data_IF_871284651339
#
_entry.id   IF_871284651339
#
_cell.length_a   1.000
_cell.length_b   1.000
_cell.length_c   1.000
_cell.angle_alpha   90.00
_cell.angle_beta   90.00
_cell.angle_gamma   90.00
#
_symmetry.space_group_name_H-M   'P 1'
#
loop_
_entity.id
_entity.type
_entity.pdbx_description
1 polymer ?
#
# COMPACT_ATOMS: atom_id res chain seq x y z
N UNK A 1 -19.13 85.54 -29.73
CA UNK A 1 -19.25 84.58 -28.59
C UNK A 1 -18.55 83.17 -29.01
N UNK A 2 -17.44 82.94 -28.44
CA UNK A 2 -16.03 81.60 -28.42
C UNK A 2 -16.53 81.03 -27.69
N UNK A 3 -17.33 79.82 -27.37
CA UNK A 3 -16.90 78.36 -26.22
C UNK A 3 -15.87 77.46 -26.39
N UNK A 4 -15.23 77.61 -25.18
CA UNK A 4 -13.90 77.07 -25.40
C UNK A 4 -14.50 75.59 -24.89
N UNK A 5 -14.49 74.68 -25.23
CA UNK A 5 -13.85 73.17 -24.96
C UNK A 5 -13.38 72.89 -23.89
N UNK A 6 -13.06 73.04 -23.04
CA UNK A 6 -11.55 72.25 -21.87
C UNK A 6 -12.11 70.65 -22.27
N UNK A 7 -11.18 70.00 -22.61
CA UNK A 7 -10.86 68.60 -22.61
C UNK A 7 -10.19 67.99 -21.30
N UNK A 8 -10.64 67.29 -20.68
CA UNK A 8 -10.23 66.89 -19.50
C UNK A 8 -9.65 65.12 -20.02
N UNK A 9 -8.50 65.26 -20.37
CA UNK A 9 -7.51 63.50 -19.99
C UNK A 9 -7.40 62.47 -18.78
N UNK A 10 -8.50 61.72 -18.80
CA UNK A 10 -8.28 60.78 -17.43
C UNK A 10 -7.13 60.12 -17.89
N UNK A 11 -6.29 60.17 -17.11
CA UNK A 11 -5.20 58.98 -17.03
C UNK A 11 -5.36 57.79 -16.33
N UNK A 12 -5.34 57.02 -17.24
CA UNK A 12 -5.81 55.41 -16.45
C UNK A 12 -4.32 54.71 -16.57
N UNK A 13 -3.80 54.77 -15.30
CA UNK A 13 -2.82 54.03 -14.69
C UNK A 13 -3.12 52.71 -14.72
N UNK A 14 -2.85 51.55 -15.48
CA UNK A 14 -3.22 50.61 -15.08
C UNK A 14 -1.74 49.41 -14.40
N UNK A 15 -2.14 49.58 -13.16
CA UNK A 15 -1.42 48.84 -12.85
C UNK A 15 -0.77 47.29 -13.02
N UNK A 16 -0.50 47.35 -13.53
CA UNK A 16 0.21 45.56 -13.84
C UNK A 16 0.72 44.82 -12.64
N UNK A 17 0.33 44.30 -11.89
CA UNK A 17 0.81 43.95 -10.82
C UNK A 17 1.54 42.05 -11.60
N UNK A 18 2.46 42.16 -12.09
CA UNK A 18 3.32 40.69 -12.08
C UNK A 18 2.90 40.14 -11.07
N UNK A 19 2.09 39.13 -10.92
CA UNK A 19 2.09 37.77 -10.50
C UNK A 19 3.39 37.70 -10.44
N UNK A 20 4.13 37.07 -9.89
CA UNK A 20 5.22 36.44 -9.22
C UNK A 20 4.56 34.72 -9.37
N UNK A 21 4.43 34.18 -10.27
CA UNK A 21 4.37 32.78 -10.20
C UNK A 21 5.55 31.98 -9.37
N UNK A 22 5.62 32.11 -8.64
CA UNK A 22 6.55 31.55 -8.03
C UNK A 22 6.41 30.08 -7.88
N UNK A 23 7.19 29.50 -8.73
CA UNK A 23 6.78 28.29 -9.00
C UNK A 23 7.02 27.64 -7.83
N UNK A 24 6.16 27.22 -6.63
CA UNK A 24 6.66 26.06 -5.96
C UNK A 24 7.26 24.70 -6.05
N UNK A 25 8.50 24.90 -6.13
CA UNK A 25 9.40 23.71 -5.96
C UNK A 25 8.27 22.50 -5.49
N UNK A 26 7.61 21.89 -6.00
CA UNK A 26 6.38 20.36 -5.85
C UNK A 26 7.37 19.55 -5.16
N UNK A 27 7.27 19.59 -3.96
CA UNK A 27 8.22 18.31 -2.91
C UNK A 27 7.66 17.53 -4.01
N UNK A 28 8.66 16.23 -4.00
CA UNK A 28 8.72 14.69 -4.49
C UNK A 28 7.84 14.22 -4.12
N UNK A 29 7.64 14.43 -2.72
CA UNK A 29 6.43 13.68 -1.99
C UNK A 29 5.21 14.17 -1.61
N UNK A 30 3.62 13.92 -1.91
CA UNK A 30 2.68 14.48 -1.99
C UNK A 30 1.96 13.73 -0.65
N UNK A 31 0.79 14.72 0.11
CA UNK A 31 -0.01 13.81 0.88
C UNK A 31 -0.63 13.19 0.72
N UNK A 32 -1.34 12.26 1.28
CA UNK A 32 -2.28 11.18 0.75
C UNK A 32 -3.80 11.42 0.73
N UNK A 33 -4.27 11.69 -0.27
CA UNK A 33 -5.82 11.71 -0.44
C UNK A 33 -6.63 10.77 0.10
N UNK A 34 -7.92 11.18 0.98
CA UNK A 34 -8.69 10.08 1.14
C UNK A 34 -9.42 9.60 0.50
N UNK A 35 -9.46 8.01 -0.35
CA UNK A 35 -10.37 7.74 -1.65
C UNK A 35 -11.53 8.56 -1.85
N UNK A 36 -11.81 9.05 -3.31
CA UNK A 36 -13.02 9.28 -3.63
C UNK A 36 -13.66 8.31 -3.99
N UNK A 37 -15.10 8.29 -4.21
CA UNK A 37 -16.56 7.58 -4.83
C UNK A 37 -16.02 6.03 -4.87
N UNK A 38 -15.92 5.60 -3.15
CA UNK A 38 -16.17 4.29 -2.42
C UNK A 38 -17.56 3.84 -2.96
N UNK A 39 -17.74 2.45 -3.13
CA UNK A 39 -19.36 2.01 -2.96
C UNK A 39 -19.23 1.47 -1.25
N UNK A 40 -19.91 2.05 -0.46
CA UNK A 40 -20.01 1.76 0.95
C UNK A 40 -20.71 0.35 1.28
N UNK A 41 -22.02 -0.08 0.00
CA UNK A 41 -21.89 -1.85 0.13
C UNK A 41 -21.22 -2.44 0.23
N UNK A 42 -19.98 -2.04 -0.86
CA UNK A 42 -19.30 -3.37 -1.21
C UNK A 42 -18.00 -3.07 -0.64
N UNK A 43 -17.94 -2.09 0.08
CA UNK A 43 -16.79 -1.46 1.50
C UNK A 43 -17.36 -2.67 2.44
N UNK A 44 -18.52 -2.85 3.19
CA UNK A 44 -18.78 -3.04 4.13
C UNK A 44 -18.75 -4.97 3.60
N UNK A 45 -19.57 -5.40 2.39
CA UNK A 45 -18.70 -7.03 1.96
C UNK A 45 -17.68 -6.95 2.04
N UNK A 46 -16.91 -6.31 1.00
CA UNK A 46 -15.39 -7.17 0.99
C UNK A 46 -14.57 -6.81 2.77
N UNK A 47 -15.15 -5.66 3.28
CA UNK A 47 -14.36 -6.17 4.83
C UNK A 47 -14.60 -7.00 5.48
N UNK A 48 -16.04 -8.06 5.68
CA UNK A 48 -16.83 -9.52 5.71
C UNK A 48 -15.36 -10.42 4.96
N UNK A 49 -15.58 -10.34 3.75
CA UNK A 49 -14.95 -11.54 3.30
C UNK A 49 -12.98 -11.20 3.54
N UNK A 50 -12.93 -9.97 3.53
CA UNK A 50 -11.05 -9.60 4.15
C UNK A 50 -10.99 -10.38 5.36
N UNK A 51 -12.01 -10.63 6.47
CA UNK A 51 -11.91 -11.08 7.92
C UNK A 51 -12.12 -12.73 7.61
N UNK A 52 -13.00 -13.58 6.66
CA UNK A 52 -13.37 -14.38 6.85
C UNK A 52 -12.64 -15.84 6.54
N UNK A 53 -12.23 -16.52 7.64
CA UNK A 53 -11.23 -17.29 7.52
C UNK A 53 -12.03 -18.96 6.47
N UNK A 54 -13.01 -18.87 6.19
CA UNK A 54 -14.03 -19.94 5.31
C UNK A 54 -13.67 -19.90 4.16
N UNK A 55 -12.74 -18.60 3.55
CA UNK A 55 -12.46 -18.86 1.99
C UNK A 55 -11.05 -19.20 2.27
N UNK A 56 -10.40 -20.02 2.71
CA UNK A 56 -9.04 -21.04 3.33
C UNK A 56 -9.96 -22.18 3.42
N UNK A 57 -8.78 -23.18 2.97
CA UNK A 57 -8.95 -25.10 3.01
C UNK A 57 -8.75 -24.81 4.48
N UNK A 58 -8.41 -24.59 5.43
CA UNK A 58 -8.32 -24.91 6.82
C UNK A 58 -9.18 -24.61 7.13
N UNK A 59 -10.09 -23.34 7.12
CA UNK A 59 -11.09 -22.85 7.78
C UNK A 59 -10.01 -22.10 9.10
N UNK A 60 -9.31 -21.56 9.13
CA UNK A 60 -7.68 -20.67 9.84
C UNK A 60 -7.42 -19.25 9.22
N UNK A 61 -7.23 -19.49 8.17
CA UNK A 61 -6.45 -18.31 7.36
C UNK A 61 -7.75 -17.65 6.10
N UNK A 62 -7.48 -15.77 6.89
CA UNK A 62 -7.79 -14.85 6.15
C UNK A 62 -7.02 -14.12 5.38
N UNK A 63 -7.56 -12.74 4.90
CA UNK A 63 -6.49 -11.88 4.02
C UNK A 63 -5.76 -11.14 5.63
N UNK A 64 -6.72 -10.54 6.90
CA UNK A 64 -6.06 -10.51 7.45
C UNK A 64 -5.02 -11.49 8.70
N UNK A 65 -5.25 -12.54 8.24
CA UNK A 65 -3.81 -13.43 9.48
C UNK A 65 -2.75 -12.66 8.72
N UNK A 66 -2.55 -12.62 7.60
CA UNK A 66 -0.87 -12.33 6.79
C UNK A 66 -0.42 -10.78 6.95
N UNK A 67 -2.12 -10.05 6.54
CA UNK A 67 -2.19 -8.50 6.37
C UNK A 67 -2.89 -7.56 7.50
N UNK A 68 -2.32 -8.23 8.56
CA UNK A 68 -3.03 -8.08 10.22
C UNK A 68 -3.19 -6.14 10.35
N UNK A 69 -4.28 -5.61 9.92
CA UNK A 69 -5.02 -4.13 10.09
C UNK A 69 -4.58 -3.61 11.28
N UNK A 70 -4.65 -4.16 12.60
CA UNK A 70 -3.39 -3.78 14.05
C UNK A 70 -2.49 -3.80 14.13
N UNK A 71 -1.40 -4.45 13.02
CA UNK A 71 -0.07 -4.46 13.15
C UNK A 71 0.74 -4.19 11.66
N UNK A 72 0.25 -2.96 11.34
CA UNK A 72 0.72 -1.98 9.92
C UNK A 72 0.14 -2.64 8.53
N UNK A 73 -0.78 -3.88 8.76
CA UNK A 73 -1.53 -4.15 7.25
C UNK A 73 -0.58 -5.11 7.34
N UNK A 74 0.74 -5.93 7.59
CA UNK A 74 1.57 -6.71 7.38
C UNK A 74 1.21 -8.17 8.58
N UNK A 75 2.25 -8.66 9.00
CA UNK A 75 2.09 -10.27 10.00
C UNK A 75 3.23 -9.90 10.73
N UNK A 76 3.71 -8.68 10.74
CA UNK A 76 5.53 -8.82 11.48
C UNK A 76 6.52 -10.19 11.54
N UNK A 77 6.56 -10.94 10.51
CA UNK A 77 7.78 -11.91 10.47
C UNK A 77 7.89 -12.00 8.77
N UNK A 78 9.13 -12.70 8.87
CA UNK A 78 10.22 -12.56 7.61
C UNK A 78 9.29 -13.14 6.37
N UNK A 79 8.59 -14.67 6.21
CA UNK A 79 7.73 -14.96 5.74
C UNK A 79 6.50 -15.44 6.55
N UNK A 80 5.21 -14.96 5.82
CA UNK A 80 4.07 -15.36 6.22
C UNK A 80 3.85 -17.27 6.54
N UNK A 81 2.89 -17.58 7.15
CA UNK A 81 2.63 -18.97 7.36
C UNK A 81 0.96 -19.49 6.55
N UNK A 82 1.18 -19.99 6.18
CA UNK A 82 -0.28 -20.44 4.80
C UNK A 82 -0.58 -21.66 5.49
N UNK A 83 -1.48 -22.18 5.10
CA UNK A 83 -2.21 -23.72 5.29
C UNK A 83 -0.69 -24.63 5.30
N UNK A 84 -1.26 -25.10 6.39
CA UNK A 84 -0.34 -27.02 6.68
C UNK A 84 0.76 -25.89 7.86
N UNK A 85 0.94 -24.93 7.83
CA UNK A 85 2.26 -23.99 8.52
C UNK A 85 3.09 -24.10 7.95
N UNK A 86 2.96 -23.93 6.06
CA UNK A 86 3.85 -23.84 5.35
C UNK A 86 4.75 -22.37 5.74
N UNK A 87 6.00 -22.22 4.86
CA UNK A 87 6.31 -20.88 5.17
C UNK A 87 5.89 -20.37 3.47
N UNK A 88 5.70 -18.79 3.37
CA UNK A 88 6.24 -18.46 2.05
C UNK A 88 7.27 -18.16 1.67
N UNK A 89 7.59 -17.64 0.47
CA UNK A 89 9.00 -17.72 0.14
C UNK A 89 9.48 -16.58 0.45
N UNK A 90 8.77 -15.29 0.51
CA UNK A 90 8.39 -14.02 0.58
C UNK A 90 7.66 -13.30 1.44
N UNK A 91 8.45 -12.06 2.12
CA UNK A 91 7.69 -11.26 3.15
C UNK A 91 6.56 -10.62 2.54
N UNK A 92 5.34 -10.58 3.46
CA UNK A 92 4.38 -9.99 3.29
C UNK A 92 3.84 -8.65 2.85
N UNK A 93 3.65 -7.79 2.20
CA UNK A 93 3.87 -6.10 2.21
C UNK A 93 2.72 -5.98 2.52
N UNK A 94 2.68 -4.87 2.84
CA UNK A 94 1.56 -4.14 3.79
C UNK A 94 0.70 -3.60 3.23
N UNK A 95 -1.11 -3.97 3.32
CA UNK A 95 -1.78 -3.73 2.62
C UNK A 95 -2.71 -2.36 2.72
N UNK A 96 -2.06 -1.19 4.03
CA UNK A 96 -1.90 -0.16 3.86
C UNK A 96 -1.65 0.60 2.66
N UNK A 97 -2.15 1.50 1.98
CA UNK A 97 -1.79 2.30 1.34
C UNK A 97 -1.26 1.62 -0.10
N UNK A 98 -2.00 0.22 -0.24
CA UNK A 98 -1.51 -0.42 -1.27
C UNK A 98 -2.61 -0.21 -2.76
N UNK A 99 -3.74 0.93 -2.29
CA UNK A 99 -4.37 1.07 -4.25
C UNK A 99 -3.32 1.95 -4.65
N UNK A 100 -2.70 2.80 -3.85
CA UNK A 100 -1.62 3.71 -4.79
C UNK A 100 -0.56 3.41 -5.44
N UNK A 101 -0.26 1.41 -5.23
CA UNK A 101 0.78 0.93 -5.88
C UNK A 101 0.09 1.01 -7.38
N UNK A 102 1.32 1.03 -8.66
CA UNK A 102 1.16 0.58 -9.77
C UNK A 102 0.91 -0.37 -10.08
N UNK A 103 0.87 -1.67 -9.33
CA UNK A 103 0.62 -2.98 -9.69
C UNK A 103 0.83 -3.76 -7.78
N UNK A 104 0.36 -4.78 -7.74
CA UNK A 104 0.50 -5.81 -6.60
C UNK A 104 1.54 -6.56 -6.66
N UNK A 105 1.80 -7.19 -5.65
CA UNK A 105 2.61 -8.12 -5.41
C UNK A 105 3.81 -7.65 -5.61
N UNK A 106 5.40 -8.12 -4.28
CA UNK A 106 6.61 -7.83 -4.69
C UNK A 106 7.02 -7.32 -6.61
N UNK A 107 6.85 -8.40 -7.28
CA UNK A 107 7.24 -8.39 -8.70
C UNK A 107 6.22 -8.18 -9.46
N UNK A 108 4.87 -7.69 -9.26
CA UNK A 108 3.99 -6.70 -9.97
C UNK A 108 3.11 -7.53 -10.90
N UNK A 109 2.92 -9.17 -10.65
CA UNK A 109 2.21 -10.07 -11.42
C UNK A 109 0.96 -9.82 -11.42
N UNK A 110 0.33 -9.50 -10.36
CA UNK A 110 -0.73 -8.44 -10.57
C UNK A 110 -1.26 -7.10 -11.23
N UNK A 111 -2.31 -7.00 -11.64
CA UNK A 111 -2.22 -5.25 -12.12
C UNK A 111 -3.26 -4.05 -11.19
N UNK A 112 -3.83 -4.96 -10.41
CA UNK A 112 -4.11 -4.25 -9.46
C UNK A 112 -4.83 -4.84 -8.20
N UNK A 113 -6.15 -4.72 -6.34
CA UNK A 113 -6.44 -5.26 -5.67
C UNK A 113 -7.11 -6.26 -6.03
N UNK A 114 -7.95 -6.34 -7.22
CA UNK A 114 -8.83 -6.94 -7.41
C UNK A 114 -8.49 -8.79 -7.97
N UNK A 115 -7.08 -8.25 -9.23
CA UNK A 115 -6.44 -9.16 -9.67
C UNK A 115 -5.63 -9.93 -8.25
N UNK A 116 -5.15 -9.26 -7.16
CA UNK A 116 -4.26 -9.46 -6.59
C UNK A 116 -5.59 -10.57 -5.24
N UNK A 117 -6.34 -10.26 -4.86
CA UNK A 117 -7.28 -10.80 -3.96
C UNK A 117 -7.84 -12.16 -4.63
N UNK A 118 -7.35 -12.64 -5.25
CA UNK A 118 -7.75 -13.56 -5.98
C UNK A 118 -6.29 -14.91 -5.81
N UNK A 119 -5.55 -14.47 -5.49
CA UNK A 119 -4.08 -14.96 -6.09
C UNK A 119 -4.44 -15.88 -4.92
N UNK A 120 -3.82 -15.28 -3.46
CA UNK A 120 -4.00 -16.07 -2.21
C UNK A 120 -4.88 -17.27 -1.67
N UNK A 121 -6.23 -16.90 -2.24
CA UNK A 121 -7.52 -17.82 -2.29
C UNK A 121 -7.03 -18.97 -2.81
N UNK A 122 -6.43 -19.27 -3.94
CA UNK A 122 -6.28 -20.16 -4.43
C UNK A 122 -4.73 -20.88 -4.70
N UNK A 123 -3.86 -20.19 -3.93
CA UNK A 123 -2.20 -20.29 -3.69
C UNK A 123 -2.49 -21.64 -2.16
N UNK A 124 -1.33 -22.73 -2.95
CA UNK A 124 -1.58 -23.77 -2.12
C UNK A 124 -0.57 -23.56 -0.67
N UNK A 125 0.20 -22.57 -1.13
CA UNK A 125 1.38 -22.31 0.22
C UNK A 125 0.45 -20.78 0.95
N UNK A 126 -0.34 -20.55 0.65
CA UNK A 126 -1.64 -19.57 1.60
C UNK A 126 -2.68 -20.07 2.36
N UNK A 127 -3.92 -19.94 1.64
CA UNK A 127 -5.00 -19.78 1.54
C UNK A 127 -5.78 -21.44 1.53
N UNK A 128 -4.64 -22.72 0.44
CA UNK A 128 -5.06 -23.59 0.02
C UNK A 128 -6.42 -23.87 -0.47
N UNK A 129 -6.88 -23.23 -0.99
CA UNK A 129 -8.39 -23.51 -1.68
C UNK A 129 -8.32 -23.08 -2.93
N UNK A 130 -10.13 -23.27 -3.23
CA UNK A 130 -10.35 -23.11 -4.69
C UNK A 130 -11.18 -21.54 -4.93
N UNK A 131 -11.17 -21.25 -6.18
CA UNK A 131 -12.33 -20.38 -6.63
C UNK A 131 -13.39 -20.96 -6.44
N UNK A 132 -13.71 -21.60 -6.59
CA UNK A 132 -15.02 -22.58 -7.10
C UNK A 132 -16.01 -22.89 -5.63
N UNK A 133 -14.41 -23.53 -4.77
CA UNK A 133 -14.93 -23.81 -3.37
C UNK A 133 -15.17 -22.85 -2.52
N UNK A 134 -14.46 -21.69 -2.49
CA UNK A 134 -14.80 -20.33 -2.19
C UNK A 134 -16.39 -20.16 -2.19
N UNK A 135 -16.46 -19.88 -3.76
CA UNK A 135 -18.07 -19.49 -4.38
C UNK A 135 -19.30 -20.37 -3.26
N UNK A 136 -18.62 -21.74 -3.81
CA UNK A 136 -20.15 -22.78 -2.84
C UNK A 136 -20.23 -22.71 -0.94
N UNK A 137 -18.79 -21.88 -0.29
CA UNK A 137 -18.42 -21.99 0.79
C UNK A 137 -19.94 -20.59 0.72
N UNK A 138 -19.83 -19.64 0.36
CA UNK A 138 -20.39 -18.00 0.87
C UNK A 138 -21.71 -18.20 -0.02
N UNK A 139 -22.05 -19.02 -1.31
CA UNK A 139 -23.62 -19.47 -1.89
C UNK A 139 -24.56 -20.14 -0.74
N UNK A 140 -23.36 -21.17 0.10
CA UNK A 140 -24.02 -22.14 0.79
C UNK A 140 -25.06 -20.91 1.91
N UNK A 141 -24.51 -19.66 2.07
CA UNK A 141 -24.48 -19.02 3.54
C UNK A 141 -25.87 -17.94 3.25
N UNK A 142 -26.73 -17.93 3.76
CA UNK A 142 -28.30 -16.95 3.29
C UNK A 142 -27.51 -15.61 3.57
N UNK A 143 -27.03 -15.29 4.64
CA UNK A 143 -26.41 -13.69 4.70
C UNK A 143 -25.62 -13.27 3.67
N UNK A 144 -24.56 -14.17 3.37
CA UNK A 144 -23.95 -13.70 1.91
C UNK A 144 -24.61 -13.43 0.63
N UNK A 145 -25.23 -14.60 0.32
CA UNK A 145 -26.34 -14.49 -0.61
C UNK A 145 -27.17 -13.26 -0.51
N UNK A 146 -28.07 -12.87 0.36
CA UNK A 146 -28.31 -11.58 0.52
C UNK A 146 -27.58 -10.34 0.33
N UNK A 147 -26.60 -10.24 1.08
CA UNK A 147 -25.88 -9.46 0.75
C UNK A 147 -24.72 -9.03 -0.99
N UNK A 148 -25.08 -9.87 -1.52
CA UNK A 148 -24.26 -10.14 -3.10
C UNK A 148 -25.47 -9.23 -3.51
N UNK A 149 -26.91 -10.04 -3.18
CA UNK A 149 -27.75 -9.61 -4.06
C UNK A 149 -28.10 -7.89 -3.55
N UNK A 150 -27.71 -7.74 -2.84
CA UNK A 150 -28.19 -6.40 -2.59
C UNK A 150 -26.80 -5.23 -2.95
N UNK A 151 -26.21 -5.39 -3.04
CA UNK A 151 -24.50 -4.84 -3.81
C UNK A 151 -24.75 -5.18 -5.14
N UNK A 152 -24.90 -6.27 -5.80
CA UNK A 152 -24.80 -6.61 -7.06
C UNK A 152 -25.56 -7.00 -7.86
N UNK A 153 -26.91 -6.72 -7.36
CA UNK A 153 -28.27 -6.94 -7.91
C UNK A 153 -28.34 -8.57 -8.68
N UNK A 154 -27.51 -9.74 -8.01
CA UNK A 154 -27.66 -10.52 -8.20
C UNK A 154 -27.77 -11.73 -6.79
N UNK A 155 -28.38 -12.89 -7.04
CA UNK A 155 -28.22 -14.03 -5.67
C UNK A 155 -27.06 -15.26 -5.88
N UNK A 156 -27.15 -15.07 -7.49
CA UNK A 156 -25.46 -15.85 -7.99
C UNK A 156 -23.67 -15.26 -7.52
N UNK A 157 -22.83 -15.64 -6.90
CA UNK A 157 -21.60 -15.27 -6.28
C UNK A 157 -21.35 -15.96 -7.32
N UNK A 158 -20.15 -15.16 -7.67
CA UNK A 158 -19.24 -15.25 -8.62
C UNK A 158 -17.60 -14.88 -8.11
N UNK A 159 -16.76 -15.29 -8.30
CA UNK A 159 -15.32 -14.80 -7.52
C UNK A 159 -14.89 -13.13 -8.23
N UNK A 160 -15.26 -12.83 -9.30
CA UNK A 160 -15.07 -11.37 -9.49
C UNK A 160 -15.76 -10.77 -8.69
N UNK A 161 -16.63 -10.91 -8.21
CA UNK A 161 -17.70 -9.88 -7.05
C UNK A 161 -17.09 -10.26 -5.81
N UNK A 162 -15.95 -11.07 -5.92
CA UNK A 162 -15.64 -11.69 -4.46
C UNK A 162 -14.33 -10.65 -4.18
N UNK A 163 -13.42 -10.73 -5.20
CA UNK A 163 -12.29 -10.45 -5.59
C UNK A 163 -12.32 -8.18 -5.64
N UNK A 164 -13.86 -7.98 -6.44
CA UNK A 164 -14.06 -6.78 -6.72
C UNK A 164 -14.46 -6.35 -4.87
N UNK A 165 -15.09 -6.36 -4.36
CA UNK A 165 -15.90 -6.41 -2.94
C UNK A 165 -14.79 -6.19 -2.23
N UNK A 166 -13.58 -7.43 -1.92
CA UNK A 166 -11.83 -7.51 -1.18
C UNK A 166 -11.38 -6.21 -1.58
N UNK A 167 -10.93 -6.08 -2.70
CA UNK A 167 -10.46 -4.66 -3.52
C UNK A 167 -11.19 -3.15 -3.20
N UNK A 168 -12.76 -3.08 -3.83
CA UNK A 168 -12.96 -1.85 -2.84
C UNK A 168 -12.85 -1.71 -1.51
N UNK A 169 -13.00 -2.83 -0.33
CA UNK A 169 -12.49 -2.44 1.27
C UNK A 169 -10.83 -1.90 1.12
N UNK A 170 -10.26 -2.82 0.31
CA UNK A 170 -8.88 -2.35 0.59
C UNK A 170 -8.53 -0.88 0.32
N UNK A 171 -9.22 -0.58 -0.87
CA UNK A 171 -9.38 1.09 -1.21
C UNK A 171 -9.26 1.77 0.00
N UNK A 172 -9.93 1.68 0.70
CA UNK A 172 -10.18 2.59 2.35
C UNK A 172 -9.26 2.23 3.24
N UNK A 173 -8.08 1.48 3.19
CA UNK A 173 -7.53 1.30 3.93
C UNK A 173 -5.85 2.46 3.40
N UNK A 174 -6.47 3.29 3.80
CA UNK A 174 -5.27 4.48 3.52
C UNK A 174 -4.83 5.17 4.69
N UNK A 175 -3.45 5.89 5.04
CA UNK A 175 -3.32 6.13 6.18
C UNK A 175 -2.57 7.48 6.09
N UNK A 176 -3.71 8.75 5.83
CA UNK A 176 -3.56 9.92 5.55
C UNK A 176 -3.11 10.75 6.53
N UNK A 177 -2.74 12.33 6.50
CA UNK A 177 -2.56 12.77 7.71
C UNK A 177 -1.70 12.32 8.58
N UNK A 178 -0.52 12.24 8.20
CA UNK A 178 0.98 11.88 8.80
C UNK A 178 1.68 13.06 9.20
N UNK A 179 2.59 12.85 10.03
CA UNK A 179 2.95 14.68 10.24
C UNK A 179 3.95 15.04 9.60
N UNK A 180 4.43 14.08 8.80
CA UNK A 180 4.97 15.29 7.28
C UNK A 180 3.49 15.18 6.58
N UNK A 181 2.47 14.54 6.57
CA UNK A 181 1.37 15.25 5.56
C UNK A 181 0.82 17.04 5.92
N UNK A 182 0.79 16.91 7.52
CA UNK A 182 0.78 18.38 7.98
C UNK A 182 1.49 19.13 7.66
N UNK A 183 2.87 18.90 7.60
CA UNK A 183 3.96 19.49 6.95
C UNK A 183 3.76 20.43 5.81
N UNK A 184 3.56 18.91 4.46
CA UNK A 184 3.20 19.47 3.48
C UNK A 184 2.52 20.41 2.87
N UNK A 185 0.92 20.02 3.30
CA UNK A 185 -0.20 20.90 3.99
C UNK A 185 0.09 22.28 4.56
N UNK A 186 1.60 22.64 5.34
CA UNK A 186 1.94 23.78 5.74
C UNK A 186 1.92 24.12 7.44
N UNK A 187 1.55 23.13 7.73
CA UNK A 187 2.24 22.70 9.29
C UNK A 187 3.27 23.12 9.34
N UNK A 188 3.92 24.11 9.83
CA UNK A 188 5.71 23.99 9.84
C UNK A 188 6.10 23.55 10.89
N UNK A 189 5.41 23.70 12.09
CA UNK A 189 5.59 22.82 13.22
C UNK A 189 5.32 21.30 13.60
N UNK A 190 4.85 20.79 12.67
CA UNK A 190 4.48 19.77 12.90
C UNK A 190 5.57 18.66 12.64
N UNK A 191 6.82 19.31 11.96
CA UNK A 191 8.18 17.93 12.29
C UNK A 191 9.27 19.20 12.96
N UNK A 192 9.99 18.49 13.35
CA UNK A 192 11.27 19.02 14.64
C UNK A 192 12.58 19.08 13.23
N UNK A 193 13.31 19.72 14.03
CA UNK A 193 14.59 20.19 13.24
C UNK A 193 15.57 18.88 12.78
N UNK A 194 15.50 17.41 13.17
CA UNK A 194 16.14 16.84 13.23
C UNK A 194 15.40 15.85 11.91
N UNK A 195 13.98 15.95 12.10
CA UNK A 195 12.96 14.95 10.79
C UNK A 195 13.51 15.56 10.04
N UNK A 196 13.64 17.57 9.67
CA UNK A 196 13.64 18.39 8.64
C UNK A 196 14.73 17.84 7.96
N UNK A 197 16.14 17.48 8.67
CA UNK A 197 17.20 17.45 8.38
C UNK A 197 17.37 15.96 7.78
N UNK A 198 17.12 15.25 8.28
CA UNK A 198 16.93 13.74 7.90
C UNK A 198 16.17 13.84 6.24
N UNK A 199 14.48 14.65 6.42
CA UNK A 199 13.98 14.83 4.93
C UNK A 199 15.10 15.43 3.74
N UNK A 200 15.63 16.41 4.23
CA UNK A 200 16.83 16.63 3.50
C UNK A 200 17.73 15.72 3.10
N UNK A 201 18.71 15.09 4.07
CA UNK A 201 19.26 13.71 3.75
C UNK A 201 19.07 12.90 2.13
N UNK A 202 17.27 12.65 2.86
CA UNK A 202 16.91 11.40 2.24
C UNK A 202 16.42 12.18 0.27
N UNK A 203 16.37 13.45 0.71
CA UNK A 203 16.39 14.11 -0.85
C UNK A 203 17.91 13.96 -1.34
N UNK A 204 18.54 14.20 -0.96
CA UNK A 204 19.83 14.80 -1.12
C UNK A 204 20.94 13.86 -1.52
N UNK A 205 20.25 12.35 -0.84
CA UNK A 205 21.39 11.20 -1.66
C UNK A 205 20.36 10.58 -2.25
N UNK A 206 19.27 10.63 -2.87
CA UNK A 206 18.61 10.77 -4.47
C UNK A 206 17.45 9.35 -3.58
N UNK A 207 17.21 8.90 -2.55
CA UNK A 207 16.11 8.27 -2.52
C UNK A 207 14.50 8.66 -2.84
N UNK A 208 14.74 10.06 -3.18
CA UNK A 208 13.40 10.19 -4.12
C UNK A 208 13.36 10.25 -5.11
N UNK A 209 14.20 9.51 -5.87
CA UNK A 209 14.50 9.16 -7.37
C UNK A 209 13.61 7.68 -7.77
N UNK A 210 13.77 7.14 -6.30
CA UNK A 210 12.40 6.05 -6.53
C UNK A 210 11.23 6.24 -5.31
N UNK A 211 11.63 6.71 -4.07
CA UNK A 211 10.70 6.85 -3.07
C UNK A 211 10.29 8.33 -3.64
N UNK A 212 9.17 8.54 -3.86
CA UNK A 212 8.09 9.68 -4.29
C UNK A 212 6.85 9.45 -4.22
N UNK A 213 6.15 10.20 -5.09
CA UNK A 213 4.83 10.43 -5.21
C UNK A 213 3.80 10.19 -3.65
N UNK A 214 2.37 10.13 -3.61
CA UNK A 214 1.35 9.96 -2.75
C UNK A 214 2.10 8.75 -1.32
N UNK A 215 2.60 7.58 -2.04
CA UNK A 215 3.19 6.59 -1.20
C UNK A 215 4.20 6.19 -1.03
N UNK A 216 4.91 7.40 -1.35
CA UNK A 216 6.73 7.50 -0.98
C UNK A 216 7.19 6.10 -1.27
N UNK A 217 7.22 5.79 -2.38
CA UNK A 217 7.04 4.30 -3.77
C UNK A 217 6.08 4.30 -3.90
N UNK A 218 6.02 2.94 -4.38
CA UNK A 218 4.33 2.07 -4.94
C UNK A 218 4.73 2.39 -6.48
N UNK A 219 5.65 2.71 -7.09
CA UNK A 219 4.87 3.65 -8.72
C UNK A 219 5.83 3.19 -9.69
N UNK A 220 6.86 2.57 -8.87
CA UNK A 220 7.92 1.86 -10.04
C UNK A 220 8.52 0.72 -9.61
N UNK A 221 9.57 0.15 -10.65
CA UNK A 221 10.25 -1.16 -10.35
C UNK A 221 11.85 -1.18 -10.18
N UNK A 222 12.55 -1.71 -9.37
CA UNK A 222 13.66 -0.99 -9.48
C UNK A 222 14.64 -2.41 -9.30
N UNK A 223 15.73 -2.33 -9.51
CA UNK A 223 16.63 -3.36 -9.09
C UNK A 223 16.91 -3.36 -7.87
N UNK A 224 16.85 -4.33 -6.83
CA UNK A 224 17.43 -4.49 -5.47
C UNK A 224 18.95 -5.11 -5.28
N UNK A 225 19.37 -3.57 -4.90
CA UNK A 225 21.08 -3.67 -5.22
C UNK A 225 21.69 -3.37 -6.80
N UNK A 226 21.99 -1.85 -7.21
CA UNK A 226 22.09 -1.25 -8.39
C UNK A 226 23.52 -1.31 -8.74
N UNK A 227 24.19 -0.82 -7.11
CA UNK A 227 25.34 -0.25 -6.80
C UNK A 227 26.48 -1.78 -6.10
N UNK A 228 25.86 -2.30 -4.84
CA UNK A 228 26.12 -3.46 -4.84
C UNK A 228 25.06 -4.66 -5.11
N UNK A 229 25.18 -6.00 -5.70
CA UNK A 229 24.34 -7.31 -5.60
C UNK A 229 23.61 -7.09 -4.19
N UNK A 230 22.78 -7.51 -3.72
CA UNK A 230 21.95 -7.96 -2.85
C UNK A 230 21.79 -9.54 -2.68
N UNK A 231 22.52 -9.99 -1.35
CA UNK A 231 22.98 -11.54 -1.21
C UNK A 231 21.40 -12.47 -1.22
N UNK A 232 20.17 -10.86 -0.63
CA UNK A 232 19.18 -11.71 -0.19
C UNK A 232 18.28 -12.25 -1.69
N UNK A 233 18.22 -11.70 -2.57
CA UNK A 233 17.40 -12.56 -4.20
C UNK A 233 17.53 -14.05 -4.39
N UNK A 234 16.32 -13.91 -3.95
CA UNK A 234 16.11 -15.81 -3.88
C UNK A 234 14.99 -16.10 -4.91
N UNK A 235 14.44 -14.70 -5.60
CA UNK A 235 13.54 -15.29 -6.55
C UNK A 235 14.02 -14.11 -7.79
N UNK A 236 13.37 -14.41 -9.04
CA UNK A 236 13.58 -13.80 -10.28
C UNK A 236 13.41 -12.34 -9.92
N UNK A 237 12.53 -12.10 -9.25
CA UNK A 237 11.63 -10.64 -9.39
C UNK A 237 10.71 -10.82 -10.18
N UNK A 238 10.50 -9.33 -11.40
CA UNK A 238 9.97 -9.02 -12.12
C UNK A 238 10.18 -9.92 -13.18
N UNK A 239 11.25 -10.83 -13.47
CA UNK A 239 11.59 -11.18 -14.46
C UNK A 239 10.91 -12.74 -14.84
N UNK A 240 10.20 -13.10 -13.17
CA UNK A 240 9.48 -14.24 -13.39
C UNK A 240 8.11 -13.76 -14.23
N UNK A 241 7.91 -12.46 -14.27
CA UNK A 241 6.62 -12.35 -14.46
C UNK A 241 6.76 -11.85 -16.63
N UNK A 242 8.05 -11.05 -16.87
CA UNK A 242 7.81 -10.59 -17.96
C UNK A 242 8.63 -11.66 -18.88
N UNK A 243 9.64 -12.30 -18.35
CA UNK A 243 10.03 -13.85 -19.12
C UNK A 243 11.72 -12.91 -19.57
N UNK A 244 11.85 -11.44 -19.26
CA UNK A 244 13.07 -10.71 -19.38
C UNK A 244 14.06 -10.34 -18.29
N UNK A 245 15.37 -11.17 -18.71
CA UNK A 245 16.32 -10.88 -17.78
C UNK A 245 16.84 -10.08 -17.53
N UNK A 246 16.32 -8.87 -18.21
CA UNK A 246 17.19 -7.07 -17.88
C UNK A 246 16.03 -6.92 -16.51
N UNK A 247 14.94 -7.54 -16.45
CA UNK A 247 14.34 -7.33 -15.06
C UNK A 247 14.48 -8.48 -13.75
N UNK A 248 15.44 -9.02 -13.89
CA UNK A 248 16.01 -9.84 -12.96
C UNK A 248 16.37 -8.86 -11.42
N UNK A 249 15.60 -9.76 -10.57
CA UNK A 249 15.31 -8.58 -8.93
C UNK A 249 15.16 -7.56 -9.13
N UNK A 250 14.79 -7.05 -10.27
CA UNK A 250 13.75 -5.70 -10.03
C UNK A 250 12.45 -5.95 -9.32
N UNK A 251 12.00 -5.24 -8.23
CA UNK A 251 11.19 -5.83 -7.77
C UNK A 251 10.31 -4.08 -7.41
N UNK A 252 9.20 -4.24 -7.01
CA UNK A 252 7.99 -2.95 -7.02
C UNK A 252 8.80 -2.37 -5.73
N UNK A 253 9.40 -0.96 -5.74
CA UNK A 253 9.55 -0.13 -4.63
C UNK A 253 8.66 0.18 -3.96
N UNK A 254 9.06 0.05 -2.63
CA UNK A 254 7.31 -0.30 -1.74
C UNK A 254 7.06 0.55 -0.93
N UNK A 255 5.77 1.13 -0.68
CA UNK A 255 5.57 1.64 0.42
C UNK A 255 6.69 2.46 1.43
N UNK A 256 6.74 3.43 1.70
CA UNK A 256 7.44 3.68 2.71
C UNK A 256 6.51 4.82 4.23
N UNK A 257 5.41 4.41 3.92
CA UNK A 257 4.09 5.16 4.80
C UNK A 257 4.15 4.23 5.83
N UNK A 258 4.28 4.14 6.96
CA UNK A 258 3.87 3.63 8.04
C UNK A 258 5.12 2.53 8.16
N UNK A 259 6.24 2.78 7.34
CA UNK A 259 7.80 2.04 7.83
C UNK A 259 7.82 2.00 8.90
N UNK A 260 7.63 2.35 9.81
CA UNK A 260 8.20 1.77 11.24
C UNK A 260 7.14 0.97 12.07
N UNK A 261 6.65 0.83 11.30
CA UNK A 261 5.36 -0.60 11.71
C UNK A 261 5.36 -1.94 10.79
N UNK A 262 6.43 -1.70 9.82
CA UNK A 262 5.95 -3.03 8.55
C UNK A 262 7.78 -3.74 8.49
N UNK A 263 8.06 -4.01 10.17
CA UNK A 263 9.35 -4.87 9.62
C UNK A 263 8.64 -6.13 10.02
N UNK A 264 9.78 -6.98 9.82
CA UNK A 264 11.27 -6.96 9.45
C UNK A 264 10.98 -6.37 7.59
N UNK A 265 11.99 -5.52 7.28
CA UNK A 265 12.52 -5.20 6.12
C UNK A 265 12.87 -5.74 5.03
N UNK A 266 12.43 -5.42 3.65
CA UNK A 266 13.08 -5.83 2.64
C UNK A 266 12.17 -7.12 1.84
N UNK A 267 12.10 -7.44 0.82
CA UNK A 267 11.09 -8.99 0.07
C UNK A 267 11.41 -10.46 0.99
N UNK A 268 12.80 -10.21 1.23
CA UNK A 268 13.10 -11.70 2.39
C UNK A 268 12.47 -11.61 3.23
N UNK A 269 12.48 -10.55 4.42
CA UNK A 269 12.11 -9.83 5.76
C UNK A 269 13.62 -10.29 6.19
N UNK A 270 14.94 -10.24 5.98
CA UNK A 270 16.13 -9.94 6.69
C UNK A 270 16.68 -9.15 7.55
N UNK A 271 15.66 -8.19 7.34
CA UNK A 271 16.78 -7.24 8.68
C UNK A 271 15.21 -6.11 9.49
N UNK A 272 15.47 -6.38 11.21
CA UNK A 272 14.65 -6.32 12.01
C UNK A 272 14.44 -4.45 12.53
N UNK A 273 15.42 -3.73 11.70
CA UNK A 273 15.36 -2.63 12.26
C UNK A 273 15.64 -1.59 11.20
N UNK A 274 15.06 -0.47 11.46
CA UNK A 274 14.77 0.47 10.11
C UNK A 274 16.31 1.62 10.09
N UNK A 275 16.98 1.30 11.14
CA UNK A 275 18.58 1.82 10.99
C UNK A 275 19.41 0.66 10.31
N UNK A 276 19.28 -0.56 9.84
CA UNK A 276 20.11 -1.63 9.58
C UNK A 276 19.33 -1.47 7.75
N UNK A 277 17.88 -1.27 8.03
CA UNK A 277 17.65 -0.83 6.51
C UNK A 277 17.97 0.18 5.54
N UNK A 278 17.91 1.64 6.38
CA UNK A 278 18.26 2.76 5.92
C UNK A 278 20.32 2.53 5.61
N UNK A 279 20.38 1.61 6.11
CA UNK A 279 22.21 1.73 6.10
C UNK A 279 22.68 0.46 4.58
N UNK A 280 21.48 -0.39 4.84
CA UNK A 280 21.59 -1.20 3.68
C UNK A 280 21.33 -0.64 2.10
N UNK A 281 20.09 0.35 2.25
CA UNK A 281 19.86 1.14 1.33
C UNK A 281 20.60 2.09 0.93
N UNK A 282 21.20 2.25 1.87
CA UNK A 282 22.69 3.36 1.14
C UNK A 282 23.58 3.02 0.93
N UNK A 283 24.16 1.60 0.86
CA UNK A 283 25.60 0.97 0.49
C UNK A 283 24.82 0.50 -0.38
N UNK A 284 24.03 -0.77 -0.96
CA UNK A 284 23.37 -1.04 -2.33
C UNK A 284 22.65 -0.46 -3.19
N UNK A 285 22.13 0.54 -2.92
CA UNK A 285 21.45 1.30 -3.94
C UNK A 285 22.21 2.86 -4.36
N UNK A 286 22.76 3.08 -3.24
CA UNK A 286 23.31 4.38 -3.65
C UNK A 286 25.26 4.29 -3.80
N UNK A 287 25.57 3.38 -3.72
CA UNK A 287 27.06 3.23 -2.87
C UNK A 287 27.30 4.02 -2.13
N UNK A 288 26.23 4.53 -1.07
CA UNK A 288 26.80 5.85 0.10
C UNK A 288 26.72 4.62 1.67
N UNK A 289 27.88 5.67 2.50
CA UNK A 289 27.80 5.03 3.71
C UNK A 289 27.69 5.62 4.34
N UNK A 290 26.57 6.04 5.26
CA UNK A 290 25.96 6.83 5.90
C UNK A 290 26.48 7.18 7.69
N UNK A 291 27.00 8.17 8.24
CA UNK A 291 27.24 8.13 9.26
C UNK A 291 26.07 7.87 10.30
N UNK A 292 26.25 7.12 11.75
CA UNK A 292 25.32 7.12 12.63
C UNK A 292 24.69 8.33 12.87
N UNK A 293 24.67 9.66 12.65
CA UNK A 293 23.85 10.95 12.86
C UNK A 293 22.97 10.87 11.86
N UNK A 294 23.67 10.43 10.63
CA UNK A 294 22.93 10.45 9.31
C UNK A 294 21.88 9.47 9.00
N UNK A 295 21.88 8.36 9.27
CA UNK A 295 21.20 7.25 9.64
C UNK A 295 20.10 7.62 10.82
N UNK A 296 20.67 7.98 11.79
CA UNK A 296 19.52 8.53 12.68
C UNK A 296 18.40 9.53 12.37
N UNK A 297 18.71 10.20 11.56
CA UNK A 297 18.18 11.42 11.27
C UNK A 297 17.13 11.00 9.76
N UNK A 298 17.71 10.52 8.67
CA UNK A 298 16.98 9.34 7.87
C UNK A 298 15.71 8.90 8.43
N UNK A 299 16.02 7.51 9.52
CA UNK A 299 15.37 7.16 10.51
C UNK A 299 14.02 8.07 10.72
N UNK A 300 14.41 9.47 12.06
CA UNK A 300 13.40 9.95 12.46
C UNK A 300 12.67 10.62 11.00
N UNK A 301 13.21 10.98 10.22
CA UNK A 301 12.46 11.46 9.17
C UNK A 301 11.10 10.44 8.58
N UNK A 302 12.14 9.04 8.49
CA UNK A 302 10.65 7.85 8.48
C UNK A 302 9.73 7.64 8.86
N UNK A 303 9.89 8.13 9.87
CA UNK A 303 8.52 7.87 11.50
C UNK A 303 7.50 8.34 11.17
N UNK A 304 7.93 10.07 10.21
CA UNK A 304 6.92 11.15 10.00
C UNK A 304 6.10 10.55 9.20
N UNK A 305 6.35 9.61 8.41
CA UNK A 305 5.59 9.00 7.27
C UNK A 305 4.11 8.03 7.90
N UNK A 306 4.23 7.63 8.90
CA UNK A 306 3.33 7.24 9.63
C UNK A 306 1.45 8.19 9.99
N UNK A 307 0.78 7.66 9.29
CA UNK A 307 -0.55 8.43 9.18
C UNK A 307 -1.65 7.84 9.80
N UNK A 308 -2.82 8.53 9.83
CA UNK A 308 -3.47 7.99 11.08
C UNK A 308 -4.09 6.59 10.38
N UNK A 309 -4.26 5.71 11.41
CA UNK A 309 -4.71 4.30 11.28
C UNK A 309 -6.15 4.31 10.70
N UNK A 310 -6.45 3.45 9.83
CA UNK A 310 -7.59 3.52 9.36
C UNK A 310 -8.79 2.99 10.63
N UNK A 311 -10.09 3.34 10.47
CA UNK A 311 -11.31 3.35 11.76
C UNK A 311 -12.02 2.46 11.17
N UNK A 312 -12.26 1.10 11.91
CA UNK A 312 -13.56 0.53 11.57
C UNK A 312 -13.87 -0.31 12.37
N UNK A 313 -14.90 -1.24 12.31
CA UNK A 313 -15.58 -1.93 13.22
C UNK A 313 -15.56 -3.35 12.91
N UNK A 314 -15.44 -4.23 13.72
CA UNK A 314 -14.92 -5.61 13.35
C UNK A 314 -15.98 -6.31 12.53
N UNK A 315 -16.25 -6.84 11.04
CA UNK A 315 -17.71 -7.24 10.70
C UNK A 315 -17.93 -8.41 12.00
N UNK A 316 -19.14 -8.43 11.99
CA UNK A 316 -20.08 -9.48 12.11
C UNK A 316 -20.15 -10.49 10.75
N UNK A 317 -19.71 -11.64 11.08
CA UNK A 317 -19.53 -12.60 9.73
C UNK A 317 -21.14 -13.24 9.63
N UNK A 318 -21.67 -13.19 8.71
CA UNK A 318 -22.88 -14.37 8.26
C UNK A 318 -22.81 -16.11 9.02
N UNK A 319 -23.20 -16.17 9.81
CA UNK A 319 -23.45 -17.37 10.01
C UNK A 319 -23.32 -18.88 9.43
N UNK A 320 -23.19 -19.45 9.23
CA UNK A 320 -22.58 -20.85 8.53
C UNK A 320 -24.09 -21.46 8.49
N UNK A 321 -24.42 -21.97 7.43
CA UNK A 321 -25.85 -22.90 7.34
C UNK A 321 -25.36 -24.60 7.46
N UNK A 322 -25.98 -25.41 7.90
CA UNK A 322 -26.17 -26.98 7.72
C UNK A 322 -25.44 -27.67 6.39
N UNK A 323 -25.88 -26.34 4.72
CA UNK A 323 -25.17 -26.93 3.97
C UNK A 323 -23.92 -26.52 3.75
N UNK A 324 -23.21 -25.48 4.44
CA UNK A 324 -22.21 -25.05 4.21
C UNK A 324 -21.06 -25.44 4.80
N UNK A 325 -20.39 -26.29 3.55
CA UNK A 325 -19.04 -27.22 3.31
C UNK A 325 -18.09 -26.80 4.96
N UNK A 326 -17.58 -28.01 5.32
CA UNK A 326 -16.78 -27.84 6.60
C UNK A 326 -15.65 -27.88 6.73
N UNK A 327 -14.34 -27.31 7.33
CA UNK A 327 -13.27 -27.22 6.58
C UNK A 327 -12.30 -28.64 6.91
N UNK A 328 -11.44 -28.60 6.09
CA UNK A 328 -10.34 -30.46 6.59
C UNK A 328 -9.10 -29.85 6.91
N UNK A 329 -9.19 -28.84 8.25
CA UNK A 329 -7.75 -28.23 8.54
C UNK A 329 -6.68 -29.14 8.42
N UNK A 330 -6.82 -30.79 8.73
CA UNK A 330 -5.81 -31.52 8.76
C UNK A 330 -6.23 -32.78 8.23
N UNK A 331 -6.96 -32.30 6.85
CA UNK A 331 -7.22 -33.37 5.84
C UNK A 331 -6.43 -34.42 5.14
N UNK A 332 -7.04 -35.56 5.30
CA UNK A 332 -5.92 -36.79 4.48
C UNK A 332 -5.85 -36.63 3.20
#
# INVERSE_FOLDING_TARGET
>A
MKTKLTRIALAVTALLGTAVIQAADTEPIQPIKPPANVNLGMVELGKKLYFDPRLSKSGFISCNSCHNLSMGGTDNIPTSIGDKWQQGPINAPTVLNSSLNVAQFWDGRAADLKEQAGGPIANPGEMAFTHTLAIDVLQSIPGYVREFKQVFGTDKIDIDQVTTAIAEFEKTLVTPNSRFDQWLLGKKDALTKDELEGYKLFKDSGCVACHNGEGVGGNSFQKMGIVEPYKGNTSDGRAAVTGNDADRFNYKVPTLRNVEMTYPYFHDGAYWTLTEAVDVMGRLQLGKKFTKEENARIVAFLKTLTGEQPKFLLPILPPSSDKTPRPTPFGK
#
